data_IF_294133231122
#
_entry.id   IF_294133231122
#
_cell.length_a   1.000
_cell.length_b   1.000
_cell.length_c   1.000
_cell.angle_alpha   90.00
_cell.angle_beta   90.00
_cell.angle_gamma   90.00
#
_symmetry.space_group_name_H-M   'P 1'
#
loop_
_entity.id
_entity.type
_entity.pdbx_description
1 polymer ?
#
# COMPACT_ATOMS: atom_id res chain seq x y z
N UNK A 1 -3.19 19.24 6.19
CA UNK A 1 -2.54 18.78 4.62
C UNK A 1 -3.38 17.94 4.25
N UNK A 2 -3.65 18.19 2.77
CA UNK A 2 -4.98 17.31 2.07
C UNK A 2 -4.17 15.73 1.83
N UNK A 3 -4.45 14.72 2.74
CA UNK A 3 -3.80 13.41 2.70
C UNK A 3 -4.42 12.62 1.41
N UNK A 4 -5.25 13.49 0.62
CA UNK A 4 -5.58 12.17 -0.65
C UNK A 4 -5.29 13.27 -1.70
N UNK A 5 -3.94 14.11 -1.68
CA UNK A 5 -3.62 14.60 -3.00
C UNK A 5 -2.46 14.06 -3.61
N UNK A 6 -2.61 13.88 -5.21
CA UNK A 6 -2.15 13.36 -6.07
C UNK A 6 -2.65 12.25 -6.23
N UNK A 7 -3.88 11.58 -6.22
CA UNK A 7 -4.97 10.62 -6.44
C UNK A 7 -5.44 11.12 -7.54
N UNK A 8 -5.99 11.99 -7.79
CA UNK A 8 -5.89 12.73 -9.39
C UNK A 8 -5.41 11.71 -10.63
N UNK A 9 -4.37 11.63 -10.44
CA UNK A 9 -3.63 10.74 -11.32
C UNK A 9 -4.43 9.44 -11.38
N UNK A 10 -5.00 8.56 -10.55
CA UNK A 10 -5.74 7.45 -10.72
C UNK A 10 -6.96 7.71 -10.83
N UNK A 11 -8.13 9.45 -11.63
CA UNK A 11 -8.79 9.36 -12.55
C UNK A 11 -9.42 9.98 -10.91
N UNK A 12 -9.35 9.80 -9.54
CA UNK A 12 -10.72 9.86 -8.29
C UNK A 12 -10.72 11.32 -7.74
N UNK A 13 -11.65 11.68 -8.51
CA UNK A 13 -12.18 13.25 -7.82
C UNK A 13 -12.54 13.40 -5.89
N UNK A 14 -11.27 13.85 -5.32
CA UNK A 14 -11.19 14.04 -3.82
C UNK A 14 -12.47 14.95 -3.30
N UNK A 15 -13.05 15.50 -4.14
CA UNK A 15 -14.33 15.71 -3.40
C UNK A 15 -15.00 15.30 -2.10
N UNK A 16 -14.89 15.79 -0.79
CA UNK A 16 -16.14 15.84 0.15
C UNK A 16 -15.45 14.60 1.68
N UNK A 17 -14.46 14.54 1.31
CA UNK A 17 -12.89 13.50 2.83
C UNK A 17 -12.24 14.94 3.10
N UNK A 18 -13.06 16.40 3.35
CA UNK A 18 -12.19 17.46 4.09
C UNK A 18 -12.04 16.77 5.48
N UNK A 19 -11.22 16.54 6.59
CA UNK A 19 -11.02 16.64 7.61
C UNK A 19 -10.91 15.74 8.58
N UNK A 20 -10.12 14.50 8.59
CA UNK A 20 -9.84 13.52 9.07
C UNK A 20 -8.80 13.21 10.20
N UNK A 21 -8.26 14.44 10.63
CA UNK A 21 -7.45 14.33 11.43
C UNK A 21 -7.10 16.07 11.91
N UNK A 22 -7.01 16.08 13.12
CA UNK A 22 -6.64 17.32 14.24
C UNK A 22 -4.86 16.87 13.76
N UNK A 23 -4.22 17.75 13.50
CA UNK A 23 -2.41 18.12 13.84
C UNK A 23 -1.88 18.26 14.81
N UNK A 24 -1.23 17.45 15.90
CA UNK A 24 -0.38 17.60 16.36
C UNK A 24 0.78 18.14 16.32
N UNK A 25 1.82 18.85 16.30
CA UNK A 25 3.07 18.77 16.17
C UNK A 25 4.20 18.28 17.30
N UNK A 26 4.89 17.45 16.72
CA UNK A 26 6.07 17.42 17.92
C UNK A 26 7.19 17.33 16.73
N UNK A 27 7.94 18.64 17.28
CA UNK A 27 9.54 17.81 16.87
C UNK A 27 10.53 17.57 17.16
N UNK A 28 11.84 16.82 16.85
CA UNK A 28 13.16 17.19 16.83
C UNK A 28 13.84 16.26 16.04
N UNK A 29 15.34 16.09 16.00
CA UNK A 29 16.32 16.59 15.02
C UNK A 29 17.39 15.13 15.34
N UNK A 30 17.87 14.51 14.66
CA UNK A 30 19.13 13.88 14.90
C UNK A 30 19.45 12.35 14.74
N UNK A 31 20.22 11.69 13.80
CA UNK A 31 21.90 11.63 13.50
C UNK A 31 22.16 10.86 12.66
N UNK A 32 22.69 11.11 11.98
CA UNK A 32 23.60 10.13 10.86
C UNK A 32 24.63 8.95 11.68
N UNK A 33 24.43 7.93 11.35
CA UNK A 33 26.07 7.01 11.50
C UNK A 33 25.93 5.79 10.42
N UNK A 34 26.95 5.54 10.02
CA UNK A 34 27.57 4.30 8.98
C UNK A 34 28.27 3.65 9.79
N UNK A 35 28.41 2.60 9.40
CA UNK A 35 29.04 1.53 8.37
C UNK A 35 29.61 0.15 8.68
N UNK A 36 28.87 -0.58 7.40
CA UNK A 36 29.89 -1.95 7.32
C UNK A 36 28.78 -2.66 5.45
N UNK A 37 30.33 -2.21 5.13
CA UNK A 37 30.41 -2.76 3.63
C UNK A 37 30.06 -4.20 3.85
N UNK A 38 29.06 -4.95 3.85
CA UNK A 38 28.89 -6.40 3.30
C UNK A 38 28.08 -5.62 2.48
N UNK A 39 28.07 -7.05 0.70
CA UNK A 39 27.63 -6.77 -0.27
C UNK A 39 26.33 -6.92 0.10
N UNK A 40 25.44 -5.23 0.07
CA UNK A 40 23.94 -5.38 -0.08
C UNK A 40 23.25 -5.47 -0.99
N UNK A 41 22.44 -6.70 -0.48
CA UNK A 41 21.59 -7.53 -1.56
C UNK A 41 20.18 -6.73 -1.36
N UNK A 42 20.29 -6.55 -3.20
CA UNK A 42 19.73 -5.64 -4.14
C UNK A 42 18.04 -5.58 -3.31
N UNK A 43 17.63 -4.96 -3.32
CA UNK A 43 16.02 -4.83 -2.69
C UNK A 43 14.70 -5.66 -3.63
N UNK A 44 15.18 -5.96 -4.73
CA UNK A 44 14.84 -7.10 -5.69
C UNK A 44 14.76 -8.52 -5.18
N UNK A 45 16.06 -9.02 -4.94
CA UNK A 45 16.46 -10.17 -4.41
C UNK A 45 15.27 -10.62 -3.19
N UNK A 46 14.74 -10.21 -2.62
CA UNK A 46 14.05 -10.01 -1.47
C UNK A 46 12.54 -10.33 -2.18
N UNK A 47 12.04 -10.03 -3.20
CA UNK A 47 10.63 -9.96 -4.00
C UNK A 47 10.50 -11.00 -4.51
N UNK A 48 9.14 -11.76 -4.51
CA UNK A 48 8.66 -12.66 -5.13
C UNK A 48 7.16 -12.23 -5.85
N UNK A 49 7.01 -12.59 -7.29
CA UNK A 49 6.20 -12.39 -7.52
C UNK A 49 4.91 -12.92 -7.20
N UNK A 50 3.84 -12.57 -6.78
CA UNK A 50 2.58 -13.58 -6.36
C UNK A 50 1.57 -13.34 -7.39
N UNK A 51 0.76 -14.13 -8.28
CA UNK A 51 0.08 -13.93 -8.91
C UNK A 51 -1.24 -14.09 -7.59
N UNK A 52 -2.57 -12.89 -7.81
CA UNK A 52 -3.48 -12.99 -7.29
C UNK A 52 -4.77 -12.92 -8.01
N UNK A 53 -5.68 -13.44 -7.84
CA UNK A 53 -7.24 -13.24 -8.15
C UNK A 53 -7.91 -11.99 -7.73
N UNK A 54 -8.25 -11.45 -8.63
CA UNK A 54 -9.38 -9.78 -7.79
C UNK A 54 -10.72 -10.51 -7.94
N UNK A 55 -10.91 -10.52 -6.16
CA UNK A 55 -12.75 -10.54 -6.38
C UNK A 55 -13.10 -9.98 -6.27
N UNK A 56 -12.98 -8.50 -6.63
CA UNK A 56 -13.97 -7.74 -7.79
C UNK A 56 -14.28 -7.87 -8.97
N UNK A 57 -12.73 -8.05 -10.09
CA UNK A 57 -13.11 -8.40 -11.56
C UNK A 57 -12.86 -9.62 -12.18
N UNK A 58 -12.48 -10.38 -10.88
CA UNK A 58 -12.25 -12.00 -11.58
C UNK A 58 -10.66 -12.03 -12.12
N UNK A 59 -10.22 -10.86 -12.61
CA UNK A 59 -8.82 -11.51 -13.26
C UNK A 59 -7.70 -11.44 -12.78
N UNK A 60 -6.62 -11.92 -12.90
CA UNK A 60 -5.70 -12.28 -12.18
C UNK A 60 -4.26 -11.27 -12.69
N UNK A 61 -3.57 -10.73 -11.75
CA UNK A 61 -2.51 -10.01 -12.06
C UNK A 61 -1.02 -9.94 -11.20
N UNK A 62 -0.62 -9.77 -11.25
CA UNK A 62 0.83 -10.47 -10.44
C UNK A 62 0.89 -8.98 -9.74
N UNK A 63 1.23 -9.47 -8.76
CA UNK A 63 1.92 -7.97 -7.41
C UNK A 63 3.18 -8.88 -6.83
N UNK A 64 3.94 -7.71 -6.32
CA UNK A 64 5.23 -8.02 -5.55
C UNK A 64 5.22 -8.27 -4.07
N UNK A 65 5.63 -9.72 -3.48
CA UNK A 65 5.64 -9.43 -2.31
C UNK A 65 6.67 -9.95 -2.08
N UNK A 66 6.91 -10.00 -0.48
CA UNK A 66 8.50 -10.05 0.07
C UNK A 66 8.43 -11.57 0.58
N UNK A 67 9.73 -11.98 0.20
CA UNK A 67 9.89 -13.42 0.97
C UNK A 67 10.64 -13.59 2.11
N UNK A 68 9.19 -14.02 3.48
CA UNK A 68 9.73 -13.92 4.69
C UNK A 68 10.84 -14.86 5.28
N UNK A 69 11.03 -15.91 3.98
CA UNK A 69 12.22 -16.67 5.22
C UNK A 69 13.48 -15.97 4.22
N UNK A 70 13.64 -14.92 3.92
CA UNK A 70 15.23 -14.18 3.45
C UNK A 70 15.37 -12.99 4.06
N UNK A 71 14.18 -12.39 4.71
CA UNK A 71 14.53 -11.32 5.66
C UNK A 71 14.78 -11.44 7.55
N UNK A 72 16.28 -10.56 7.70
CA UNK A 72 16.58 -10.55 9.05
C UNK A 72 15.46 -9.48 9.48
N UNK A 73 14.76 -10.18 10.63
CA UNK A 73 14.28 -8.89 11.35
C UNK A 73 15.58 -8.03 12.51
N UNK A 74 15.64 -7.19 12.69
CA UNK A 74 16.06 -6.27 13.36
C UNK A 74 15.64 -6.22 14.65
N UNK A 75 16.37 -5.20 15.51
CA UNK A 75 15.69 -4.83 17.07
C UNK A 75 14.76 -3.99 16.32
N UNK A 76 13.14 -4.04 17.22
CA UNK A 76 11.77 -3.15 16.77
C UNK A 76 12.72 -1.43 17.12
N UNK A 77 12.04 -0.50 16.87
CA UNK A 77 11.97 0.79 17.15
C UNK A 77 11.27 0.86 18.57
N UNK A 78 11.91 2.20 19.25
CA UNK A 78 11.14 2.53 20.88
C UNK A 78 9.43 2.44 20.31
N UNK A 79 9.10 2.54 19.20
CA UNK A 79 7.33 2.76 19.04
C UNK A 79 6.97 0.98 18.79
N UNK A 80 7.75 0.31 18.61
CA UNK A 80 7.55 -1.22 18.14
C UNK A 80 7.70 -1.37 16.74
N UNK A 81 7.73 -0.90 15.92
CA UNK A 81 7.69 -0.94 14.70
C UNK A 81 8.66 -2.07 14.01
N UNK A 82 8.29 -2.81 13.68
CA UNK A 82 9.55 -4.20 13.42
C UNK A 82 10.46 -3.59 12.08
N UNK A 83 11.57 -3.56 12.48
CA UNK A 83 12.54 -3.20 11.64
C UNK A 83 13.60 -4.41 10.52
N UNK A 84 13.97 -4.43 9.52
CA UNK A 84 14.11 -5.52 9.08
C UNK A 84 15.49 -5.07 8.02
N UNK A 85 16.49 -5.74 7.99
CA UNK A 85 17.63 -5.26 7.28
C UNK A 85 17.39 -5.73 6.11
N UNK A 86 18.19 -4.79 5.31
CA UNK A 86 18.09 -4.20 4.21
C UNK A 86 16.88 -4.35 3.39
N UNK A 87 15.17 -4.22 3.97
CA UNK A 87 14.10 -4.18 3.40
C UNK A 87 13.03 -3.30 4.12
N UNK A 88 12.17 -2.40 3.83
CA UNK A 88 10.68 -2.09 4.43
C UNK A 88 9.67 -3.03 4.10
N UNK A 89 9.37 -3.96 5.10
CA UNK A 89 8.26 -4.47 4.64
C UNK A 89 6.91 -4.02 4.08
N UNK A 90 7.01 -2.47 4.94
CA UNK A 90 5.99 -1.60 4.75
C UNK A 90 5.37 -1.30 3.47
N UNK A 91 6.69 -1.21 2.46
CA UNK A 91 6.53 -0.73 1.28
C UNK A 91 6.09 -1.85 0.32
N UNK A 92 5.34 -2.61 0.89
CA UNK A 92 5.17 -4.43 -0.31
C UNK A 92 3.66 -4.74 0.42
N UNK A 93 3.37 -4.63 1.37
CA UNK A 93 2.14 -4.73 2.08
C UNK A 93 0.74 -4.49 1.35
N UNK A 94 0.91 -3.41 0.62
CA UNK A 94 -0.84 -2.96 -0.07
C UNK A 94 -1.00 -3.97 -1.32
N UNK A 95 -2.06 -4.79 -1.89
CA UNK A 95 -1.50 -5.17 -3.20
C UNK A 95 -3.04 -4.17 -4.18
N UNK A 96 -2.93 -3.75 -4.76
CA UNK A 96 -3.34 -2.85 -5.95
C UNK A 96 -3.86 -3.34 -7.03
N UNK A 97 -5.29 -3.78 -7.72
CA UNK A 97 -5.86 -4.29 -8.70
C UNK A 97 -5.44 -3.59 -10.11
N UNK A 98 -4.58 -3.17 -10.69
CA UNK A 98 -4.36 -2.49 -11.87
C UNK A 98 -5.80 -2.30 -13.13
N UNK A 99 -6.36 -2.97 -12.65
CA UNK A 99 -7.48 -3.41 -13.93
C UNK A 99 -8.52 -2.62 -13.15
N UNK A 100 -8.79 -3.08 -12.20
CA UNK A 100 -10.49 -2.04 -11.75
C UNK A 100 -10.33 -1.09 -10.23
N UNK A 101 -9.12 -1.06 -9.89
CA UNK A 101 -8.46 0.22 -8.69
C UNK A 101 -9.16 -0.62 -7.61
N UNK A 102 -9.07 -1.52 -6.97
CA UNK A 102 -9.87 -2.14 -5.78
C UNK A 102 -7.98 -2.42 -5.20
N UNK A 103 -8.04 -1.79 -3.73
CA UNK A 103 -6.63 -1.68 -3.52
C UNK A 103 -6.95 -1.82 -1.92
N UNK A 104 -6.01 -2.95 -1.33
CA UNK A 104 -6.06 -2.92 -0.21
C UNK A 104 -4.82 -3.94 0.72
N UNK A 105 -4.80 -3.55 2.30
CA UNK A 105 -3.35 -4.56 2.67
C UNK A 105 -3.75 -6.02 2.11
N UNK A 106 -2.78 -6.85 2.08
CA UNK A 106 -2.67 -8.28 1.36
C UNK A 106 -3.39 -9.10 2.37
N UNK A 107 -3.86 -8.65 4.02
CA UNK A 107 -4.31 -9.62 5.17
C UNK A 107 -5.77 -9.14 4.39
N UNK A 108 -6.19 -8.33 3.94
CA UNK A 108 -7.95 -8.27 3.68
C UNK A 108 -8.43 -8.07 2.32
N UNK A 109 -7.30 -8.21 1.15
CA UNK A 109 -7.28 -8.00 0.06
C UNK A 109 -8.27 -9.14 -0.58
N UNK A 110 -8.35 -10.76 -0.13
CA UNK A 110 -8.91 -11.85 -0.68
C UNK A 110 -10.37 -12.02 -0.03
N UNK A 111 -10.62 -11.23 1.32
CA UNK A 111 -11.91 -11.45 2.30
C UNK A 111 -12.69 -10.24 1.77
N UNK A 112 -13.68 -10.25 1.00
CA UNK A 112 -14.38 -9.36 0.55
C UNK A 112 -16.03 -9.89 0.96
N UNK A 113 -17.15 -9.51 1.42
CA UNK A 113 -18.31 -9.52 0.97
C UNK A 113 -19.00 -9.40 0.07
N UNK A 114 -20.08 -9.67 -0.59
CA UNK A 114 -20.88 -9.40 -1.72
C UNK A 114 -21.44 -8.05 -1.82
N UNK A 115 -21.66 -7.65 -0.47
CA UNK A 115 -22.10 -6.14 -0.48
C UNK A 115 -20.96 -5.02 -0.87
N UNK A 116 -20.01 -5.60 -0.25
CA UNK A 116 -18.57 -4.69 -0.61
C UNK A 116 -18.47 -4.19 -1.89
N UNK A 117 -18.67 -6.01 -2.29
CA UNK A 117 -18.24 -5.48 -4.38
C UNK A 117 -18.51 -4.58 -4.90
N UNK A 118 -20.04 -4.71 -4.62
CA UNK A 118 -20.98 -3.72 -5.33
C UNK A 118 -20.75 -2.53 -4.94
N UNK A 119 -20.39 -1.89 -3.74
CA UNK A 119 -20.32 -0.72 -3.52
C UNK A 119 -18.81 -0.32 -4.03
N UNK A 120 -17.90 -0.75 -4.26
CA UNK A 120 -16.48 -1.04 -4.35
C UNK A 120 -16.13 -0.83 -6.18
N UNK A 121 -17.39 -1.82 -6.90
CA UNK A 121 -17.79 -1.37 -8.17
C UNK A 121 -18.57 0.41 -8.64
N UNK A 122 -18.88 0.33 -7.95
CA UNK A 122 -20.07 1.66 -7.92
C UNK A 122 -19.06 2.91 -8.11
N UNK A 123 -18.54 2.80 -7.01
CA UNK A 123 -17.65 4.83 -6.61
C UNK A 123 -16.05 4.39 -7.21
N UNK A 124 -15.67 3.14 -7.13
CA UNK A 124 -13.97 3.04 -7.09
C UNK A 124 -13.75 2.76 -8.96
N UNK A 125 -14.45 1.73 -9.33
CA UNK A 125 -13.83 1.10 -10.50
C UNK A 125 -14.73 1.96 -11.82
N UNK A 126 -15.81 3.03 -11.62
CA UNK A 126 -16.53 4.02 -11.81
C UNK A 126 -15.30 4.79 -12.99
N UNK A 127 -14.70 5.06 -11.49
CA UNK A 127 -13.75 6.53 -11.40
C UNK A 127 -11.96 5.81 -11.93
N UNK A 128 -12.06 4.93 -11.48
CA UNK A 128 -10.51 4.20 -11.48
C UNK A 128 -9.82 3.88 -13.67
N UNK A 129 -8.47 5.27 -13.48
CA UNK A 129 -8.17 4.84 -14.48
C UNK A 129 -6.27 3.62 -13.80
N UNK A 130 -6.81 2.91 -15.23
CA UNK A 130 -5.90 1.68 -14.68
C UNK A 130 -4.35 2.88 -15.44
N UNK A 131 -3.49 2.97 -14.06
CA UNK A 131 -2.32 3.03 -14.06
C UNK A 131 -1.20 2.29 -14.91
N UNK A 132 -0.29 2.50 -15.79
CA UNK A 132 0.35 1.82 -16.47
C UNK A 132 1.65 0.76 -15.61
N UNK A 133 2.90 0.24 -16.21
CA UNK A 133 3.19 -1.21 -15.64
C UNK A 133 3.81 -0.72 -14.72
N UNK A 134 3.65 -1.60 -13.11
CA UNK A 134 3.90 -1.86 -12.50
C UNK A 134 6.02 -1.88 -12.29
N UNK A 135 6.36 -1.12 -12.03
CA UNK A 135 8.41 -0.96 -11.54
C UNK A 135 8.58 -2.22 -10.51
N UNK A 136 9.69 -2.77 -10.63
CA UNK A 136 10.50 -3.74 -10.47
C UNK A 136 10.68 -3.70 -8.58
N UNK A 137 10.72 -2.63 -8.27
CA UNK A 137 10.97 -2.08 -7.10
C UNK A 137 9.78 -1.03 -6.64
N UNK A 138 9.23 -0.89 -5.00
CA UNK A 138 8.73 0.15 -5.36
C UNK A 138 9.39 1.30 -4.00
N UNK A 139 9.16 2.78 -4.81
CA UNK A 139 9.57 3.54 -4.44
C UNK A 139 8.19 4.15 -2.98
N UNK A 140 9.21 4.77 -2.14
CA UNK A 140 8.02 5.24 -0.78
C UNK A 140 7.20 5.86 -1.52
N UNK A 141 7.45 6.91 -2.61
CA UNK A 141 6.03 7.92 -2.70
C UNK A 141 4.92 6.93 -3.52
N UNK A 142 5.55 5.44 -4.39
CA UNK A 142 4.18 4.95 -4.69
C UNK A 142 3.89 3.70 -3.72
N UNK A 143 4.69 3.65 -2.71
CA UNK A 143 4.09 2.76 -1.89
C UNK A 143 2.89 3.90 -1.00
N UNK A 144 3.24 5.06 -0.35
CA UNK A 144 2.02 5.74 0.12
C UNK A 144 0.53 6.12 -1.05
N UNK A 145 1.50 6.68 -1.82
CA UNK A 145 0.30 6.37 -3.00
C UNK A 145 -0.41 4.92 -3.13
N UNK A 146 -0.22 4.05 -3.11
CA UNK A 146 -0.91 2.61 -3.04
C UNK A 146 -1.69 2.71 -1.26
N UNK A 147 -0.95 2.61 -0.50
CA UNK A 147 -1.79 3.19 0.99
C UNK A 147 -2.94 4.34 0.82
N UNK A 148 -2.50 5.06 0.22
CA UNK A 148 -3.70 6.05 -0.16
C UNK A 148 -5.18 5.83 -1.12
N UNK A 149 -4.73 4.87 -1.76
CA UNK A 149 -5.54 4.43 -2.37
C UNK A 149 -6.40 2.85 -1.70
N UNK A 150 -5.42 2.38 -0.92
CA UNK A 150 -6.09 1.30 0.14
C UNK A 150 -7.09 2.08 1.21
N UNK A 151 -6.77 2.93 1.71
CA UNK A 151 -7.44 3.88 2.34
C UNK A 151 -8.64 4.67 1.74
N UNK A 152 -8.68 5.17 0.45
CA UNK A 152 -9.93 5.24 -0.28
C UNK A 152 -11.04 4.41 -0.24
N UNK A 153 -10.44 3.15 -1.40
CA UNK A 153 -11.06 1.53 -0.99
C UNK A 153 -11.91 1.43 0.62
N UNK A 154 -11.28 1.85 1.42
CA UNK A 154 -11.55 1.69 2.64
C UNK A 154 -13.13 2.13 3.25
N UNK A 155 -12.92 3.58 2.95
CA UNK A 155 -14.02 4.70 2.93
C UNK A 155 -15.22 4.29 1.71
N UNK A 156 -14.47 3.97 0.94
CA UNK A 156 -15.66 3.12 -0.38
C UNK A 156 -16.67 2.20 0.01
N UNK A 157 -16.34 1.25 0.63
CA UNK A 157 -16.79 0.03 1.65
C UNK A 157 -17.95 0.33 2.57
N UNK A 158 -17.76 1.76 3.25
CA UNK A 158 -18.56 2.25 5.05
C UNK A 158 -17.87 1.30 6.05
N UNK A 159 -16.83 0.62 5.80
CA UNK A 159 -16.22 -0.48 7.09
C UNK A 159 -16.46 0.22 8.28
N UNK A 160 -17.16 0.01 8.97
CA UNK A 160 -16.90 0.08 10.94
C UNK A 160 -15.25 -0.70 11.22
N UNK A 161 -14.52 0.20 11.60
CA UNK A 161 -13.87 -0.24 12.70
C UNK A 161 -14.48 -1.46 13.38
N UNK A 162 -13.76 -2.53 13.46
CA UNK A 162 -14.00 -3.68 14.55
C UNK A 162 -13.10 -3.57 15.63
#
# INVERSE_FOLDING_TARGET
MNLFKGLEKFGLKTEGTENLFEEEKRTNASTEQGEAKEEIPSEESFLLEKSVRCTVCDKVFKTKMIKNGRVKRLEPDFDLRPRFMYIDTLKYDVASCPNCGYTAMNRYFEHLSSVQIKLIKEKICANFKPTGEEPAVYDYDTAINRYKLALFNTLGKKRKSK
#
